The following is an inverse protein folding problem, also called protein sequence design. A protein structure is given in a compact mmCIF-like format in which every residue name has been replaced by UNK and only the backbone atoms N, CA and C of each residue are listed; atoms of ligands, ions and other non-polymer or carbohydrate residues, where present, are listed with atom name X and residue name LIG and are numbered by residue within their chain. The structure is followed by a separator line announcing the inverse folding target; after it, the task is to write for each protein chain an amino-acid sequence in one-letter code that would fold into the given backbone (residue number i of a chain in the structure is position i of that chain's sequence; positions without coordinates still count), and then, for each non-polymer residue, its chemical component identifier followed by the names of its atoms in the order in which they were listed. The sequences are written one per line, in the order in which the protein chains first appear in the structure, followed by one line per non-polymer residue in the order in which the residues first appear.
data_IF_784597947955
#
_entry.id   IF_784597947955
#
_cell.length_a   1.000
_cell.length_b   1.000
_cell.length_c   1.000
_cell.angle_alpha   90.00
_cell.angle_beta   90.00
_cell.angle_gamma   90.00
#
_symmetry.space_group_name_H-M   'P 1'
#
loop_
_entity.id
_entity.type
_entity.pdbx_description
1 polymer ?
#
# COMPACT_ATOMS: atom_id res chain seq x y z
N UNK A 1 3.49 16.53 -4.57
CA UNK A 1 4.33 15.73 -4.15
C UNK A 1 3.50 14.28 -4.53
N UNK A 2 4.18 13.78 -4.93
CA UNK A 2 2.89 11.68 -5.04
C UNK A 2 4.62 10.61 -4.80
N UNK A 3 4.03 9.54 -4.08
CA UNK A 3 5.15 9.05 -4.00
C UNK A 3 4.59 7.12 -4.72
N UNK A 4 5.12 6.63 -5.22
CA UNK A 4 5.07 5.18 -5.90
C UNK A 4 6.13 4.35 -5.58
N UNK A 5 5.71 3.07 -5.66
CA UNK A 5 6.27 2.58 -4.85
C UNK A 5 5.99 0.87 -5.25
N UNK A 6 6.77 -0.21 -4.58
CA UNK A 6 5.92 -1.46 -4.81
C UNK A 6 5.49 -2.52 -3.11
N UNK A 7 4.94 -3.50 -3.00
CA UNK A 7 4.55 -4.20 -1.80
C UNK A 7 6.19 -4.49 -1.29
N UNK A 8 7.05 -4.86 -1.79
CA UNK A 8 8.49 -5.39 -1.02
C UNK A 8 9.66 -4.73 -2.03
N UNK A 9 10.71 -4.82 -1.34
CA UNK A 9 11.92 -3.75 -1.73
C UNK A 9 12.91 -4.69 -2.26
N UNK A 10 13.01 -6.01 -2.57
CA UNK A 10 13.81 -7.24 -2.81
C UNK A 10 12.92 -8.32 -3.60
N UNK A 11 13.79 -8.76 -4.52
CA UNK A 11 13.25 -10.07 -5.33
C UNK A 11 14.23 -10.71 -5.97
N UNK A 12 14.22 -12.43 -5.53
CA UNK A 12 15.68 -12.74 -5.96
C UNK A 12 15.59 -12.69 -7.84
N UNK A 13 14.79 -12.43 -8.29
CA UNK A 13 14.81 -12.46 -9.70
C UNK A 13 14.98 -10.42 -10.38
N UNK A 14 15.15 -10.08 -9.39
CA UNK A 14 15.28 -8.22 -9.31
C UNK A 14 16.75 -8.01 -9.00
N UNK A 15 17.80 -9.01 -8.70
CA UNK A 15 18.64 -8.69 -8.88
C UNK A 15 19.52 -8.65 -10.42
N UNK A 16 19.25 -8.79 -11.44
CA UNK A 16 19.14 -8.45 -12.71
C UNK A 16 18.68 -7.27 -12.96
N UNK A 17 18.10 -6.36 -12.43
CA UNK A 17 17.82 -5.40 -12.30
C UNK A 17 18.58 -4.23 -11.79
N UNK A 18 19.37 -4.56 -10.77
CA UNK A 18 20.60 -4.18 -10.09
C UNK A 18 19.34 -3.97 -8.91
N UNK A 19 18.68 -4.48 -8.16
CA UNK A 19 17.81 -4.47 -6.87
C UNK A 19 17.86 -5.55 -6.02
N UNK A 20 18.88 -5.28 -4.95
CA UNK A 20 19.39 -6.61 -4.23
C UNK A 20 19.47 -6.37 -3.05
N UNK A 21 18.93 -5.05 -2.79
CA UNK A 21 18.62 -4.39 -1.69
C UNK A 21 17.75 -3.49 -1.28
N UNK A 22 17.15 -3.05 -0.04
CA UNK A 22 16.82 -1.79 0.17
C UNK A 22 17.22 -0.87 0.02
N UNK A 23 18.67 -0.37 0.04
CA UNK A 23 19.53 0.66 -0.51
C UNK A 23 19.34 0.97 -2.14
N UNK A 24 19.54 -0.16 -2.56
CA UNK A 24 18.95 -0.27 -4.07
C UNK A 24 18.16 -0.03 -4.27
N UNK A 25 16.85 -0.13 -4.23
CA UNK A 25 14.87 -0.30 -4.63
C UNK A 25 15.42 1.27 -4.06
N UNK A 26 15.93 2.04 -2.91
CA UNK A 26 15.42 3.45 -2.65
C UNK A 26 15.90 4.48 -3.85
N UNK A 27 17.32 3.32 -4.77
CA UNK A 27 17.51 4.86 -5.37
C UNK A 27 16.92 5.05 -6.39
N UNK A 28 15.46 3.80 -6.83
CA UNK A 28 14.69 3.95 -7.95
C UNK A 28 13.53 3.92 -7.14
N UNK A 29 13.04 3.95 -5.57
CA UNK A 29 11.60 4.08 -5.84
C UNK A 29 11.39 5.47 -4.68
N UNK A 30 10.60 6.01 -4.27
CA UNK A 30 10.48 7.08 -3.01
C UNK A 30 9.63 6.65 -2.03
N UNK A 31 9.66 5.69 -1.83
CA UNK A 31 8.48 4.68 -1.38
C UNK A 31 8.23 3.37 -1.12
N UNK A 32 8.05 2.15 0.22
CA UNK A 32 7.78 1.00 -0.22
C UNK A 32 6.57 0.79 0.96
N UNK A 33 5.56 -0.53 0.19
CA UNK A 33 4.66 -0.85 1.13
C UNK A 33 5.34 -1.83 1.88
N UNK A 34 5.39 -1.47 3.62
CA UNK A 34 6.08 -2.43 4.37
C UNK A 34 5.52 -3.66 4.95
N UNK A 35 5.37 -4.49 4.11
CA UNK A 35 4.16 -5.67 4.21
C UNK A 35 5.06 -6.79 5.59
N UNK A 36 6.14 -6.75 5.90
CA UNK A 36 6.97 -7.31 6.61
C UNK A 36 6.29 -7.71 8.33
N UNK A 37 5.76 -6.66 8.81
CA UNK A 37 5.40 -6.07 9.79
C UNK A 37 4.30 -6.76 9.95
N UNK A 38 3.41 -6.79 9.52
CA UNK A 38 2.45 -7.54 9.38
C UNK A 38 2.68 -8.81 9.69
N UNK A 39 3.47 -9.68 9.84
CA UNK A 39 3.96 -11.33 9.79
C UNK A 39 4.56 -11.41 10.97
N UNK A 40 5.27 -10.12 11.35
CA UNK A 40 6.12 -10.32 12.16
C UNK A 40 6.95 -8.89 13.00
N UNK A 41 6.92 -8.39 14.02
CA UNK A 41 7.58 -7.38 14.48
C UNK A 41 9.43 -7.56 14.24
N UNK A 42 9.93 -6.80 13.68
CA UNK A 42 11.26 -6.86 13.05
C UNK A 42 12.29 -6.49 14.27
N UNK A 43 13.38 -7.27 14.22
CA UNK A 43 14.65 -6.81 15.18
C UNK A 43 14.89 -5.51 15.04
N UNK A 44 15.45 -4.73 16.72
CA UNK A 44 15.98 -3.54 16.35
C UNK A 44 16.63 -3.10 15.86
N UNK A 45 17.75 -4.25 15.56
CA UNK A 45 19.02 -4.07 14.55
C UNK A 45 18.36 -4.03 13.11
N UNK A 46 17.78 -4.91 12.88
CA UNK A 46 16.90 -4.90 11.29
C UNK A 46 16.27 -3.72 11.17
N UNK A 47 15.29 -2.73 12.16
CA UNK A 47 14.84 -1.16 12.00
C UNK A 47 16.23 -0.21 11.75
N UNK A 48 17.33 -0.10 12.60
CA UNK A 48 18.16 0.53 12.29
C UNK A 48 18.79 0.08 10.76
N UNK A 49 19.19 -0.68 9.68
CA UNK A 49 19.60 -0.96 8.99
C UNK A 49 18.52 -0.72 7.98
N UNK A 50 17.50 -0.47 8.41
CA UNK A 50 16.73 0.00 7.38
C UNK A 50 16.61 1.27 7.44
N UNK A 51 16.52 2.42 8.23
CA UNK A 51 17.10 3.67 8.87
C UNK A 51 18.66 3.79 7.75
N UNK A 52 19.59 2.95 8.15
CA UNK A 52 20.82 3.55 7.71
C UNK A 52 21.06 3.25 6.38
N UNK A 53 19.83 2.32 5.70
CA UNK A 53 19.85 1.99 3.75
C UNK A 53 19.04 2.96 3.38
N UNK A 54 17.88 4.16 3.68
CA UNK A 54 17.41 4.85 2.93
C UNK A 54 17.71 6.47 3.59
N UNK A 55 16.93 7.03 2.29
CA UNK A 55 17.73 9.05 2.82
C UNK A 55 16.34 9.32 3.44
N UNK A 56 16.25 10.41 3.85
CA UNK A 56 15.34 11.01 4.95
C UNK A 56 13.87 11.81 4.18
N UNK A 57 14.36 11.83 2.85
CA UNK A 57 13.16 12.01 1.38
C UNK A 57 12.51 10.23 1.36
N UNK A 58 12.94 9.05 1.69
CA UNK A 58 12.31 8.02 1.77
C UNK A 58 11.22 7.59 2.39
N UNK A 59 9.67 7.55 1.91
CA UNK A 59 8.74 6.73 2.99
C UNK A 59 8.21 5.30 3.39
N UNK A 60 8.74 4.66 4.07
CA UNK A 60 7.83 3.17 4.41
C UNK A 60 6.51 3.24 4.88
N UNK A 61 5.41 2.85 3.74
CA UNK A 61 3.82 2.54 4.85
C UNK A 61 3.84 1.41 5.44
N UNK A 62 4.47 1.30 6.56
CA UNK A 62 4.24 -0.15 7.19
C UNK A 62 2.41 -0.69 8.01
N UNK A 63 2.51 -1.51 7.71
CA UNK A 63 1.20 -2.26 8.35
C UNK A 63 1.19 -2.53 9.67
N UNK A 64 0.16 -2.47 10.11
CA UNK A 64 -0.05 -3.34 11.97
C UNK A 64 0.30 -4.71 11.89
N UNK A 65 0.98 -4.76 12.54
CA UNK A 65 1.21 -6.71 12.86
C UNK A 65 -0.68 -7.29 13.06
N UNK A 66 -0.21 -8.55 13.09
CA UNK A 66 -1.59 -8.79 12.84
C UNK A 66 -2.13 -9.27 14.20
N UNK A 67 -1.05 -9.66 14.85
CA UNK A 67 -1.39 -9.27 15.94
C UNK A 67 -2.40 -8.58 16.50
N UNK A 68 -2.32 -7.15 16.28
CA UNK A 68 -3.17 -6.19 16.58
C UNK A 68 -4.38 -6.36 15.34
N UNK A 69 -4.48 -6.35 14.28
CA UNK A 69 -4.97 -6.25 13.72
C UNK A 69 -6.47 -7.73 13.12
N UNK A 70 -5.71 -8.54 13.31
CA UNK A 70 -6.59 -9.85 13.05
C UNK A 70 -6.97 -10.23 14.46
N UNK A 71 -5.77 -10.59 15.08
CA UNK A 71 -5.60 -11.64 16.40
C UNK A 71 -6.39 -11.32 17.20
N UNK A 72 -6.43 -9.93 18.17
CA UNK A 72 -6.93 -9.09 18.93
C UNK A 72 -8.20 -8.14 17.80
N UNK A 73 -8.42 -8.22 17.07
CA UNK A 73 -9.27 -7.40 16.37
C UNK A 73 -9.52 -6.00 16.85
N UNK A 74 -8.37 -4.77 17.33
CA UNK A 74 -7.78 -3.87 17.75
C UNK A 74 -8.54 -3.78 19.46
N UNK A 75 -8.73 -4.95 19.77
CA UNK A 75 -9.11 -5.00 21.59
C UNK A 75 -8.37 -5.37 22.34
N UNK A 76 -7.96 -4.65 23.11
CA UNK A 76 -6.98 -4.63 24.21
C UNK A 76 -5.31 -5.04 23.91
N UNK A 77 -5.20 -4.17 22.72
CA UNK A 77 -3.84 -4.29 22.10
C UNK A 77 -2.68 -3.33 22.44
N UNK A 78 -3.15 -2.33 23.52
CA UNK A 78 -2.38 -1.43 23.53
C UNK A 78 -0.33 -1.79 24.12
N UNK A 79 -0.24 -2.83 24.90
CA UNK A 79 0.78 -2.86 25.03
C UNK A 79 1.58 -3.46 23.76
N UNK A 80 0.83 -4.47 22.55
CA UNK A 80 1.52 -4.73 21.16
C UNK A 80 1.51 -3.21 20.25
N UNK A 81 0.74 -2.54 20.76
CA UNK A 81 0.76 -1.24 19.87
C UNK A 81 2.25 -0.48 20.62
N UNK A 82 2.21 -0.26 21.52
CA UNK A 82 3.35 0.34 22.68
C UNK A 82 4.48 -0.11 21.71
N UNK A 83 4.60 -1.68 21.92
CA UNK A 83 5.96 -2.53 21.48
C UNK A 83 6.33 -1.80 20.31
N UNK A 84 5.34 -2.03 18.73
CA UNK A 84 5.58 -1.92 17.32
C UNK A 84 5.85 -0.21 17.35
N UNK A 85 5.38 0.75 17.75
CA UNK A 85 5.66 2.16 18.33
C UNK A 85 7.39 1.96 18.57
N UNK A 86 7.47 1.50 19.33
CA UNK A 86 8.88 1.76 20.14
C UNK A 86 9.97 1.17 19.43
N UNK A 87 9.46 0.10 18.79
CA UNK A 87 10.79 -0.96 17.81
C UNK A 87 10.84 -0.32 16.38
N UNK A 88 9.74 0.58 15.85
CA UNK A 88 9.55 1.47 14.79
C UNK A 88 10.00 2.44 15.23
N UNK A 89 10.25 3.59 16.15
CA UNK A 89 10.80 4.60 16.22
C UNK A 89 11.91 5.08 15.58
N UNK A 90 12.87 4.71 14.94
CA UNK A 90 14.35 4.17 14.32
C UNK A 90 13.91 5.19 13.03
N UNK A 91 12.53 5.12 12.56
CA UNK A 91 12.54 5.33 11.40
C UNK A 91 11.22 6.14 11.83
N UNK A 92 11.02 6.86 12.45
CA UNK A 92 9.86 8.01 12.61
C UNK A 92 9.71 9.09 12.02
N UNK A 93 10.75 9.50 11.26
CA UNK A 93 10.90 10.33 10.28
C UNK A 93 10.87 10.00 8.40
N UNK A 94 11.07 8.68 8.57
CA UNK A 94 10.97 8.50 7.16
C UNK A 94 9.25 7.45 7.60
N UNK A 95 8.32 7.60 8.12
CA UNK A 95 7.13 7.09 8.04
C UNK A 95 6.08 7.78 7.17
N UNK A 96 5.93 7.03 6.13
CA UNK A 96 4.47 7.94 5.49
C UNK A 96 3.01 7.56 5.64
N UNK A 97 3.27 6.43 6.17
CA UNK A 97 1.85 6.33 7.39
C UNK A 97 1.79 4.69 7.65
N UNK A 98 1.41 4.52 8.87
CA UNK A 98 0.68 3.07 9.45
C UNK A 98 -0.28 3.07 9.78
N UNK A 99 -0.61 1.54 8.76
CA UNK A 99 -1.76 1.22 8.20
C UNK A 99 -2.32 -0.24 8.93
N UNK A 100 -4.04 -0.02 8.86
CA UNK A 100 -4.63 -1.56 9.21
C UNK A 100 -4.66 -2.31 8.28
N UNK A 101 -4.46 -2.96 7.96
CA UNK A 101 -5.37 -4.25 6.83
C UNK A 101 -6.13 -5.34 8.08
N UNK A 102 -7.70 -4.71 7.77
CA UNK A 102 -8.54 -5.41 8.33
C UNK A 102 -9.17 -6.80 7.59
N UNK A 103 -9.57 -7.84 8.48
CA UNK A 103 -9.98 -9.39 7.71
C UNK A 103 -11.20 -9.14 7.50
N UNK A 104 -12.02 -9.89 6.42
CA UNK A 104 -13.31 -9.51 5.77
C UNK A 104 -14.10 -9.88 7.13
N UNK A 105 -14.13 -10.20 8.24
CA UNK A 105 -14.96 -10.65 9.15
C UNK A 105 -14.90 -9.29 10.07
N UNK A 106 -13.71 -8.33 10.23
CA UNK A 106 -13.79 -7.18 10.76
C UNK A 106 -15.21 -6.26 10.05
N UNK A 107 -16.45 -6.93 10.44
CA UNK A 107 -17.30 -5.30 9.96
C UNK A 107 -17.68 -4.86 10.80
N UNK A 108 -19.50 -3.75 10.33
CA UNK A 108 -19.90 -3.00 10.99
C UNK A 108 -20.26 -2.91 12.65
N UNK A 109 -20.23 -4.07 12.74
CA UNK A 109 -20.52 -4.40 14.63
C UNK A 109 -18.84 -4.25 15.29
N UNK A 110 -17.64 -3.75 14.68
CA UNK A 110 -16.55 -4.27 15.08
C UNK A 110 -16.30 -2.20 14.77
N UNK A 111 -16.95 -1.13 14.14
CA UNK A 111 -16.43 0.34 13.98
C UNK A 111 -16.19 0.84 15.47
N UNK A 112 -17.20 0.69 16.53
CA UNK A 112 -16.67 1.03 17.86
C UNK A 112 -14.95 0.74 18.33
N UNK A 113 -14.21 -0.78 17.98
CA UNK A 113 -13.20 -0.81 18.33
C UNK A 113 -12.32 -0.07 17.44
N UNK A 114 -12.84 -0.38 15.99
CA UNK A 114 -11.44 0.75 15.28
C UNK A 114 -11.44 2.25 15.66
N UNK A 115 -12.52 2.66 15.82
CA UNK A 115 -12.96 4.01 16.50
C UNK A 115 -11.89 4.37 18.00
N UNK A 116 -12.02 3.75 18.58
CA UNK A 116 -11.21 3.79 20.05
C UNK A 116 -10.12 2.97 19.79
N UNK A 117 -9.26 2.24 18.93
CA UNK A 117 -8.05 2.21 18.66
C UNK A 117 -7.42 3.83 17.58
N UNK A 118 -7.93 3.98 16.69
CA UNK A 118 -7.55 4.82 16.23
C UNK A 118 -7.58 6.48 17.16
N UNK A 119 -8.34 6.66 17.68
CA UNK A 119 -8.12 7.65 19.22
C UNK A 119 -7.14 7.53 19.89
N UNK A 120 -6.83 6.56 20.30
CA UNK A 120 -5.92 5.82 21.10
C UNK A 120 -4.00 6.32 20.71
N UNK A 121 -4.21 6.27 19.16
CA UNK A 121 -2.78 6.15 17.94
C UNK A 121 -1.96 7.63 18.74
N UNK A 122 -1.00 7.58 18.75
CA UNK A 122 -0.10 8.60 18.60
C UNK A 122 -0.39 9.25 17.60
N UNK A 123 -0.63 11.03 17.71
CA UNK A 123 -1.13 12.13 16.66
C UNK A 123 0.05 12.45 15.80
N UNK A 124 1.21 12.13 15.77
CA UNK A 124 1.99 12.94 14.91
C UNK A 124 2.45 11.87 13.85
N UNK A 125 1.79 10.34 13.83
CA UNK A 125 1.33 9.77 12.74
C UNK A 125 0.36 10.05 11.59
N UNK A 126 0.97 9.62 10.34
CA UNK A 126 -0.53 9.46 9.69
C UNK A 126 -0.85 7.97 9.51
N UNK A 127 -2.54 8.19 9.69
CA UNK A 127 -2.65 6.27 9.48
C UNK A 127 -3.80 5.80 8.58
N UNK A 128 -3.83 4.84 8.08
CA UNK A 128 -4.49 4.23 7.22
C UNK A 128 -5.25 2.84 7.48
N UNK A 129 -6.59 2.45 6.95
CA UNK A 129 -7.18 1.46 7.07
C UNK A 129 -8.13 1.03 5.94
N UNK A 130 -7.38 -0.19 5.51
CA UNK A 130 -8.10 -1.05 4.33
C UNK A 130 -8.81 -2.17 5.13
N UNK A 131 -10.29 -1.65 4.28
CA UNK A 131 -11.37 -2.67 4.49
C UNK A 131 -11.73 -3.73 3.99
N UNK A 132 -12.20 -4.49 3.99
CA UNK A 132 -12.62 -5.73 3.53
C UNK A 132 -13.87 -6.54 3.17
N UNK A 133 -14.79 -6.36 4.40
CA UNK A 133 -15.82 -6.46 4.65
C UNK A 133 -16.90 -5.83 4.15
N UNK A 134 -17.87 -6.77 3.39
CA UNK A 134 -18.93 -6.25 1.97
C UNK A 134 -19.97 -5.18 2.39
N UNK A 135 -20.21 -5.15 3.40
CA UNK A 135 -21.28 -4.00 3.66
C UNK A 135 -20.50 -2.25 3.47
N UNK A 136 -19.40 -2.64 3.69
CA UNK A 136 -18.12 -1.38 3.62
C UNK A 136 -18.21 -0.78 2.24
N UNK A 137 -19.08 -1.64 1.49
CA UNK A 137 -18.84 -1.46 0.14
C UNK A 137 -19.99 -1.19 -0.74
N UNK A 138 -21.12 -1.66 0.13
CA UNK A 138 -22.59 -1.50 0.20
C UNK A 138 -23.09 0.04 -0.66
N UNK A 139 -23.00 0.85 -0.48
CA UNK A 139 -23.02 2.36 -0.14
C UNK A 139 -24.09 2.89 0.47
N UNK A 140 -24.14 1.80 1.37
CA UNK A 140 -25.20 1.94 2.75
C UNK A 140 -25.02 2.81 3.83
N UNK A 141 -25.14 2.62 5.49
CA UNK A 141 -25.30 3.33 6.07
C UNK A 141 -23.78 2.61 6.90
N UNK A 142 -23.08 1.39 7.00
CA UNK A 142 -22.13 1.21 7.04
C UNK A 142 -20.95 1.77 6.57
N UNK A 143 -21.19 1.78 5.33
CA UNK A 143 -20.06 2.69 4.41
C UNK A 143 -19.92 4.14 4.97
N UNK A 144 -21.11 4.66 4.63
CA UNK A 144 -21.34 6.09 5.40
C UNK A 144 -20.38 6.51 6.76
N UNK A 145 -20.81 5.57 7.94
CA UNK A 145 -20.67 5.66 9.19
C UNK A 145 -18.89 5.45 9.26
N UNK A 146 -18.35 4.55 8.15
CA UNK A 146 -16.90 4.44 7.83
C UNK A 146 -16.45 5.43 7.38
N UNK A 147 -16.88 5.75 6.76
CA UNK A 147 -16.02 7.34 5.73
C UNK A 147 -16.44 7.96 6.83
N UNK A 148 -17.20 8.43 6.95
CA UNK A 148 -17.46 9.77 7.90
C UNK A 148 -16.16 9.57 9.16
N UNK A 149 -16.68 8.57 10.22
CA UNK A 149 -15.19 8.46 11.32
C UNK A 149 -13.96 8.53 10.50
N UNK A 150 -13.89 8.00 9.15
CA UNK A 150 -12.27 8.17 8.73
C UNK A 150 -12.26 9.63 8.80
N UNK A 151 -13.07 10.26 7.94
CA UNK A 151 -12.81 11.37 7.83
C UNK A 151 -12.91 12.76 9.38
N UNK A 152 -13.32 12.18 10.01
CA UNK A 152 -13.21 12.96 11.73
C UNK A 152 -12.11 12.88 12.37
N UNK A 153 -11.36 11.53 12.07
CA UNK A 153 -10.08 10.90 12.28
C UNK A 153 -8.54 11.67 11.73
N UNK A 154 -9.12 12.25 10.45
CA UNK A 154 -8.26 12.56 9.56
C UNK A 154 -7.51 11.26 8.66
N UNK A 155 -7.86 10.22 9.14
CA UNK A 155 -7.45 9.07 8.54
C UNK A 155 -7.91 8.16 7.28
N UNK A 156 -6.40 8.02 6.66
CA UNK A 156 -7.05 7.30 5.23
C UNK A 156 -7.69 5.93 5.16
N UNK A 157 -8.74 6.16 4.46
CA UNK A 157 -9.44 4.93 3.73
C UNK A 157 -8.55 4.06 2.52
N UNK A 158 -7.69 3.39 2.67
CA UNK A 158 -6.93 2.94 1.90
C UNK A 158 -7.56 1.95 0.59
N UNK A 159 -7.04 2.39 -0.79
CA UNK A 159 -8.25 2.03 -1.85
C UNK A 159 -7.38 0.84 -2.21
N UNK A 160 -8.27 -0.71 -2.55
CA UNK A 160 -7.92 -1.52 -3.39
C UNK A 160 -8.23 -1.68 -4.22
N UNK A 161 -7.70 -1.59 -5.34
CA UNK A 161 -8.03 -1.85 -7.03
C UNK A 161 -7.33 -3.76 -7.30
N UNK A 162 -8.42 -4.17 -7.37
CA UNK A 162 -7.58 -6.10 -7.83
C UNK A 162 -8.82 -6.34 -9.13
N UNK A 163 -9.59 -5.03 -9.53
CA UNK A 163 -9.86 -5.61 -11.15
C UNK A 163 -9.10 -6.18 -12.20
N UNK A 164 -7.68 -5.64 -12.38
CA UNK A 164 -7.26 -6.33 -13.51
C UNK A 164 -6.55 -7.95 -13.14
N UNK A 165 -6.16 -8.28 -11.53
CA UNK A 165 -6.12 -9.61 -11.10
C UNK A 165 -7.43 -10.45 -11.08
N UNK A 166 -8.29 -9.89 -10.45
CA UNK A 166 -9.74 -11.13 -10.66
C UNK A 166 -10.48 -11.31 -12.18
N UNK A 167 -10.12 -10.27 -13.36
CA UNK A 167 -10.46 -10.45 -14.53
C UNK A 167 -9.79 -10.76 -15.43
N UNK A 168 -8.43 -11.06 -15.17
CA UNK A 168 -7.12 -12.25 -15.48
C UNK A 168 -8.29 -13.93 -15.75
N UNK A 169 -7.77 -14.53 -16.78
CA UNK A 169 -7.86 -15.74 -16.94
C UNK A 169 -7.24 -16.82 -15.98
N UNK A 170 -7.29 -17.60 -14.91
CA UNK A 170 -6.62 -18.06 -14.13
C UNK A 170 -5.98 -19.49 -14.35
N UNK A 171 -4.48 -19.01 -15.68
CA UNK A 171 -3.99 -19.89 -16.23
C UNK A 171 -2.55 -20.32 -15.63
N UNK A 172 -2.05 -19.61 -14.55
CA UNK A 172 -0.86 -19.48 -13.83
C UNK A 172 -0.83 -19.81 -12.34
N UNK A 173 -0.28 -20.69 -11.50
CA UNK A 173 -0.48 -20.20 -10.41
C UNK A 173 -0.67 -19.24 -9.47
N UNK A 174 0.74 -18.17 -10.10
CA UNK A 174 0.88 -16.55 -9.63
C UNK A 174 -0.55 -16.08 -9.21
N UNK A 175 -1.20 -16.20 -10.87
CA UNK A 175 -2.90 -15.62 -10.46
C UNK A 175 -3.47 -15.83 -10.19
N UNK A 176 -4.12 -17.86 -9.67
CA UNK A 176 -4.70 -18.33 -8.66
C UNK A 176 -4.59 -18.04 -7.42
N UNK A 177 -3.15 -18.14 -6.97
CA UNK A 177 -3.07 -17.71 -5.61
C UNK A 177 -3.35 -16.39 -5.55
N UNK A 178 -3.41 -15.08 -6.24
CA UNK A 178 -3.46 -13.50 -6.33
C UNK A 178 -4.72 -13.56 -5.99
N UNK A 179 -5.58 -14.24 -6.98
CA UNK A 179 -7.05 -14.05 -6.73
C UNK A 179 -7.78 -14.52 -5.65
N UNK A 180 -6.91 -15.54 -5.32
CA UNK A 180 -7.15 -16.38 -3.68
C UNK A 180 -7.10 -15.37 -2.25
N UNK A 181 -5.86 -14.75 -2.50
CA UNK A 181 -5.77 -13.77 -1.73
C UNK A 181 -5.92 -12.24 -1.72
N UNK A 182 -6.18 -11.80 -2.70
CA UNK A 182 -6.77 -10.62 -3.20
C UNK A 182 -7.97 -10.68 -3.15
N UNK A 183 -9.01 -9.58 -2.09
CA UNK A 183 -10.39 -9.63 -1.57
C UNK A 183 -10.66 -8.37 -3.11
N UNK A 184 -11.73 -9.71 -3.57
CA UNK A 184 -12.69 -9.14 -4.77
C UNK A 184 -13.50 -8.13 -4.09
N UNK A 185 -13.27 -6.77 -3.91
CA UNK A 185 -14.30 -5.89 -3.33
C UNK A 185 -14.27 -4.87 -4.41
N UNK A 186 -15.53 -4.13 -4.63
CA UNK A 186 -15.74 -2.76 -5.19
C UNK A 186 -14.91 -1.48 -5.52
N UNK A 187 -14.56 -0.93 -6.22
CA UNK A 187 -13.56 0.35 -6.29
C UNK A 187 -14.15 1.50 -5.63
N UNK A 188 -13.70 1.67 -4.47
CA UNK A 188 -14.64 2.96 -3.83
C UNK A 188 -13.54 3.89 -3.91
N UNK A 189 -13.07 4.71 -4.77
CA UNK A 189 -12.29 6.13 -4.96
C UNK A 189 -12.26 7.28 -4.10
N UNK A 190 -12.28 7.15 -2.34
CA UNK A 190 -13.00 8.07 -1.70
C UNK A 190 -11.80 8.49 -0.67
N UNK A 191 -11.57 9.82 -0.98
CA UNK A 191 -10.43 10.42 0.06
C UNK A 191 -10.99 10.71 1.35
N UNK A 192 -10.57 10.41 2.44
CA UNK A 192 -10.89 10.85 3.75
C UNK A 192 -9.71 11.42 4.73
N UNK A 193 -8.49 11.59 3.71
CA UNK A 193 -7.33 12.38 4.47
C UNK A 193 -6.77 12.83 3.67
N UNK A 194 -5.52 13.45 3.93
CA UNK A 194 -4.24 14.24 3.12
C UNK A 194 -3.70 13.45 2.42
N UNK A 195 -3.52 12.14 2.46
CA UNK A 195 -2.20 11.02 2.24
C UNK A 195 -3.02 9.60 1.59
N UNK A 196 -4.09 9.71 0.29
CA UNK A 196 -4.59 8.64 -0.38
C UNK A 196 -3.75 7.71 -0.66
N UNK A 197 -4.16 6.58 -0.39
CA UNK A 197 -3.00 5.29 -0.48
C UNK A 197 -4.60 4.60 -1.94
N UNK A 198 -3.53 4.09 -3.36
CA UNK A 198 -4.18 3.37 -3.67
C UNK A 198 -3.21 2.14 -3.93
N UNK A 199 -3.82 0.93 -3.94
CA UNK A 199 -2.98 -0.23 -4.32
C UNK A 199 -3.62 -0.87 -5.30
N UNK A 200 -2.87 -1.01 -6.45
CA UNK A 200 -3.42 -1.35 -7.55
C UNK A 200 -2.49 -2.59 -8.15
N UNK A 201 -3.69 -4.19 -8.00
CA UNK A 201 -3.44 -5.34 -7.92
C UNK A 201 -3.71 -5.88 -9.83
N UNK A 202 -2.61 -5.57 -10.82
CA UNK A 202 -2.54 -5.79 -11.90
C UNK A 202 -2.86 -7.04 -11.82
N UNK A 203 -2.57 -7.42 -13.39
CA UNK A 203 -2.71 -9.00 -13.86
C UNK A 203 -1.09 -8.62 -14.17
N UNK A 204 -1.15 -10.24 -15.12
CA UNK A 204 0.08 -10.24 -16.08
C UNK A 204 -0.30 -10.01 -17.85
N UNK A 205 -1.24 -9.37 -17.84
CA UNK A 205 -1.81 -8.48 -19.19
C UNK A 205 -1.06 -7.03 -18.73
N UNK A 206 -0.37 -6.38 -19.43
CA UNK A 206 0.27 -5.24 -19.13
C UNK A 206 -0.64 -4.32 -19.97
N UNK A 207 -1.04 -4.59 -21.09
CA UNK A 207 -2.16 -3.79 -21.74
C UNK A 207 -3.83 -3.50 -20.90
N UNK A 208 -4.25 -5.11 -20.85
CA UNK A 208 -5.19 -4.72 -19.61
C UNK A 208 -4.61 -3.59 -18.48
N UNK A 209 -3.77 -4.39 -17.63
CA UNK A 209 -3.69 -3.20 -16.86
C UNK A 209 -3.82 -1.78 -17.13
N UNK A 210 -2.78 -1.28 -18.36
CA UNK A 210 -3.10 0.05 -18.73
C UNK A 210 -4.42 0.46 -18.96
N UNK A 211 -4.89 -0.17 -19.58
CA UNK A 211 -6.47 0.20 -19.82
C UNK A 211 -7.40 0.31 -18.51
N UNK A 212 -7.53 -0.34 -17.74
CA UNK A 212 -7.95 -0.20 -16.39
C UNK A 212 -7.15 0.71 -15.68
N UNK A 213 -5.79 0.90 -15.50
CA UNK A 213 -5.14 2.36 -14.70
C UNK A 213 -5.46 3.58 -15.49
N UNK A 214 -5.79 3.57 -16.18
CA UNK A 214 -6.40 5.24 -17.37
C UNK A 214 -7.20 6.28 -16.29
N UNK A 215 -8.22 5.25 -15.10
CA UNK A 215 -9.12 6.10 -14.63
C UNK A 215 -8.53 6.83 -13.66
N UNK A 216 -7.49 6.12 -13.30
CA UNK A 216 -6.73 6.39 -11.98
C UNK A 216 -6.01 7.83 -12.30
N UNK A 217 -4.92 7.80 -13.31
CA UNK A 217 -4.19 8.93 -13.81
C UNK A 217 -5.57 10.41 -13.78
N UNK A 218 -6.40 10.27 -14.22
CA UNK A 218 -7.28 11.69 -13.94
C UNK A 218 -7.41 11.34 -12.33
N UNK A 219 -7.38 10.32 -11.56
CA UNK A 219 -7.98 10.76 -9.88
C UNK A 219 -6.79 11.30 -9.83
N UNK A 220 -5.47 10.77 -9.45
CA UNK A 220 -3.96 11.38 -9.44
C UNK A 220 -3.59 12.61 -9.50
N UNK A 221 -3.66 13.07 -11.00
CA UNK A 221 -3.82 13.82 -11.09
C UNK A 221 -4.76 15.31 -10.64
N UNK A 222 -6.12 15.44 -10.11
CA UNK A 222 -6.49 16.01 -9.33
C UNK A 222 -6.46 15.68 -8.17
N UNK A 223 -5.71 14.76 -7.51
CA UNK A 223 -5.48 14.64 -6.16
C UNK A 223 -4.09 15.40 -5.69
N UNK A 224 -3.17 15.62 -6.58
CA UNK A 224 -1.62 15.73 -6.27
C UNK A 224 -2.36 17.19 -6.02
N UNK A 225 -3.16 18.08 -6.21
CA UNK A 225 -3.31 19.00 -5.98
C UNK A 225 -3.72 19.82 -4.75
N UNK A 226 -3.96 19.12 -3.74
CA UNK A 226 -4.73 19.34 -2.43
C UNK A 226 -4.57 18.06 -1.98
N UNK A 227 -3.61 16.81 -1.72
CA UNK A 227 -3.44 16.13 -1.54
C UNK A 227 -1.82 15.51 -1.52
N UNK A 228 -0.94 14.29 -0.47
CA UNK A 228 0.10 13.79 -1.07
C UNK A 228 -0.46 12.11 -1.71
N UNK A 229 -0.80 11.71 -2.59
CA UNK A 229 -1.09 10.31 -2.96
C UNK A 229 0.59 9.51 -2.69
N UNK A 230 -0.39 8.22 -2.40
CA UNK A 230 0.60 6.96 -2.34
C UNK A 230 0.19 5.86 -3.28
N UNK A 231 1.24 5.53 -4.33
CA UNK A 231 0.48 4.70 -5.35
C UNK A 231 1.33 3.10 -5.05
N UNK A 232 0.83 2.01 -5.19
CA UNK A 232 1.53 0.98 -4.90
C UNK A 232 1.25 -0.02 -5.83
N UNK A 233 2.17 -0.73 -6.67
CA UNK A 233 2.00 -1.26 -7.87
C UNK A 233 1.95 -2.97 -7.48
N UNK A 234 1.19 -3.83 -7.70
CA UNK A 234 1.38 -5.36 -7.44
C UNK A 234 1.18 -5.63 -8.65
N UNK A 235 1.70 -7.15 -9.16
CA UNK A 235 1.57 -8.06 -9.80
C UNK A 235 1.22 -9.31 -9.32
N UNK A 236 0.62 -10.51 -9.68
CA UNK A 236 0.44 -11.87 -9.13
C UNK A 236 1.75 -12.48 -8.89
N UNK A 237 2.58 -12.25 -10.34
CA UNK A 237 4.27 -12.78 -9.27
C UNK A 237 4.83 -11.56 -9.49
N UNK A 238 5.25 -11.24 -8.25
CA UNK A 238 5.86 -9.81 -8.18
C UNK A 238 7.20 -9.85 -8.56
N UNK A 239 7.73 -10.66 -9.27
CA UNK A 239 9.29 -10.32 -10.22
C UNK A 239 8.51 -9.84 -11.19
N UNK A 240 7.51 -9.45 -11.62
CA UNK A 240 6.71 -8.92 -12.92
C UNK A 240 6.20 -7.33 -12.21
N UNK A 241 6.95 -6.86 -11.02
CA UNK A 241 5.68 -5.72 -10.52
C UNK A 241 7.04 -4.32 -11.04
N UNK A 242 8.43 -4.62 -11.46
CA UNK A 242 8.94 -3.37 -12.07
C UNK A 242 8.74 -3.32 -13.52
N UNK A 243 8.16 -4.04 -13.99
CA UNK A 243 7.25 -4.33 -15.39
C UNK A 243 6.40 -3.53 -15.59
N UNK A 244 5.48 -3.85 -14.57
CA UNK A 244 4.23 -3.09 -14.25
C UNK A 244 4.47 -1.54 -14.19
N UNK A 245 5.40 -1.34 -13.29
CA UNK A 245 5.83 0.37 -13.49
C UNK A 245 5.87 0.56 -14.33
N UNK A 246 6.80 0.06 -15.27
CA UNK A 246 7.34 0.59 -16.44
C UNK A 246 6.37 0.87 -17.43
N UNK A 247 5.69 0.25 -17.66
CA UNK A 247 4.32 0.20 -18.72
C UNK A 247 3.54 0.82 -17.92
N UNK A 248 3.04 1.64 -16.94
CA UNK A 248 2.30 2.96 -16.60
C UNK A 248 2.90 4.07 -16.17
N UNK A 249 4.36 4.39 -16.58
CA UNK A 249 5.24 5.30 -16.05
C UNK A 249 5.14 6.70 -16.58
N UNK A 250 5.10 6.30 -17.96
CA UNK A 250 5.02 7.57 -19.12
C UNK A 250 3.44 8.55 -19.30
N UNK A 251 2.45 7.62 -19.21
CA UNK A 251 1.38 7.87 -18.70
C UNK A 251 1.23 8.36 -17.31
N UNK A 252 1.41 7.83 -16.49
CA UNK A 252 1.85 8.31 -15.16
C UNK A 252 2.43 9.78 -14.81
N UNK A 253 3.62 9.88 -15.26
CA UNK A 253 4.28 11.38 -15.50
C UNK A 253 3.36 12.07 -15.80
N UNK A 254 3.01 11.78 -17.27
CA UNK A 254 2.62 12.78 -18.29
C UNK A 254 1.26 13.57 -17.53
N UNK A 255 0.57 12.61 -16.53
CA UNK A 255 -0.95 13.25 -15.74
C UNK A 255 -0.53 13.52 -14.52
N UNK A 256 0.72 13.21 -13.73
CA UNK A 256 1.09 13.83 -12.74
C UNK A 256 2.64 14.14 -12.57
N UNK A 257 3.17 15.23 -13.08
CA UNK A 257 4.69 15.47 -13.54
C UNK A 257 5.10 15.37 -11.88
N UNK A 258 4.58 15.21 -10.62
CA UNK A 258 5.46 15.38 -9.76
C UNK A 258 5.82 14.41 -9.02
N UNK A 259 5.49 12.91 -9.63
CA UNK A 259 6.12 11.64 -9.96
C UNK A 259 7.38 11.84 -10.18
N UNK A 260 8.12 12.49 -11.04
CA UNK A 260 9.23 12.39 -11.18
C UNK A 260 9.67 11.73 -11.94
N UNK A 261 11.11 11.37 -12.79
CA UNK A 261 11.70 10.32 -13.87
C UNK A 261 11.49 9.43 -13.52
N UNK A 262 11.21 8.45 -14.06
CA UNK A 262 11.17 7.09 -14.30
C UNK A 262 12.70 6.29 -13.29
N UNK A 263 12.00 5.29 -12.62
CA UNK A 263 12.81 4.54 -12.15
C UNK A 263 13.70 4.17 -13.40
N UNK A 264 15.14 4.16 -13.08
CA UNK A 264 15.98 3.86 -13.72
C UNK A 264 16.47 2.14 -13.38
N UNK A 265 15.59 1.17 -13.93
CA UNK A 265 15.45 0.20 -13.54
C UNK A 265 15.74 0.04 -15.11
N UNK A 266 17.49 -0.68 -15.09
CA UNK A 266 17.95 -1.66 -15.91
C UNK A 266 16.91 -2.25 -17.10
N UNK A 267 16.67 -2.08 -18.48
CA UNK A 267 15.71 -2.96 -19.28
C UNK A 267 16.14 -3.84 -19.39
N UNK A 268 16.20 -5.21 -19.27
CA UNK A 268 16.80 -6.24 -20.04
C UNK A 268 17.08 -6.37 -21.86
N UNK A 269 17.57 -6.16 -22.13
CA UNK A 269 18.09 -6.23 -23.49
C UNK A 269 17.90 -7.27 -23.77
N UNK A 270 16.65 -7.75 -25.04
CA UNK A 270 16.68 -9.00 -25.58
C UNK A 270 17.61 -9.27 -26.20
N UNK A 271 18.82 -9.99 -25.63
CA UNK A 271 19.99 -10.44 -26.26
C UNK A 271 19.35 -11.59 -27.47
N UNK A 272 18.49 -11.38 -28.26
CA UNK A 272 17.80 -12.66 -29.47
C UNK A 272 16.69 -11.85 -30.43
#
# INVERSE_FOLDING_TARGET
MMYVGLPQWSHPKWVRLGITSLEEYARHFNCVEGNTTLYALPKAEIVERWRAQTTDDFRFCFKFPATISHNAALRNCGDLTEEFFTRMSPLANRIGQYWLQLPATFGPRDLPALWQFLDALPREFTYGVEVRHAEFFAKGEAEIALNRGLLERAVNRIILDSRPVHGAIPHSEAIVDAQRKKPKVPVHAIVTAQNPMVRFIGSDNMQQNQAMFAVWLQKLAKWEHTTTPYLFLHTPDIAQAPELVDALWQALQAAVPSVGSAPAIPQQSSLF
#
